data_IF_966332950381
#
_entry.id   IF_966332950381
#
_cell.length_a   1.000
_cell.length_b   1.000
_cell.length_c   1.000
_cell.angle_alpha   90.00
_cell.angle_beta   90.00
_cell.angle_gamma   90.00
#
_symmetry.space_group_name_H-M   'P 1'
#
loop_
_entity.id
_entity.type
_entity.pdbx_description
1 polymer ?
#
# COMPACT_ATOMS: atom_id res chain seq x y z
N UNK A 1 -18.86 -11.55 -14.91
CA UNK A 1 -19.51 -12.01 -14.09
C UNK A 1 -20.70 -11.98 -13.18
N UNK A 2 -21.63 -12.58 -12.77
CA UNK A 2 -22.51 -12.44 -12.19
C UNK A 2 -22.63 -12.21 -10.88
N UNK A 3 -22.85 -11.04 -9.97
CA UNK A 3 -22.81 -11.10 -8.56
C UNK A 3 -23.98 -12.34 -7.55
N UNK A 4 -23.42 -12.31 -6.79
CA UNK A 4 -24.08 -13.12 -6.09
C UNK A 4 -25.22 -12.15 -4.75
N UNK A 5 -26.59 -12.49 -5.13
CA UNK A 5 -27.60 -11.04 -4.21
C UNK A 5 -28.52 -11.91 -3.33
N UNK A 6 -27.76 -11.27 -1.73
CA UNK A 6 -28.53 -12.14 -0.75
C UNK A 6 -29.34 -11.01 -0.47
N UNK A 7 -31.02 -11.04 -0.04
CA UNK A 7 -31.93 -11.08 0.44
C UNK A 7 -31.85 -10.85 1.85
N UNK A 8 -31.85 -9.87 3.14
CA UNK A 8 -31.63 -10.39 4.22
C UNK A 8 -32.92 -9.57 4.58
N UNK A 9 -34.09 -10.13 4.96
CA UNK A 9 -35.14 -9.71 5.26
C UNK A 9 -35.32 -9.16 7.74
N UNK A 10 -35.98 -8.51 7.45
CA UNK A 10 -35.37 -8.35 9.20
C UNK A 10 -37.16 -8.56 9.20
N UNK A 11 -37.48 -8.98 10.39
CA UNK A 11 -39.61 -8.57 10.90
C UNK A 11 -38.75 -8.18 11.98
N UNK A 12 -40.24 -7.29 12.00
CA UNK A 12 -40.30 -6.60 13.48
C UNK A 12 -41.79 -7.05 13.46
N UNK A 13 -42.49 -7.86 14.72
CA UNK A 13 -43.94 -8.20 15.29
C UNK A 13 -43.94 -7.05 16.62
N UNK A 14 -45.36 -6.92 16.50
CA UNK A 14 -46.13 -5.81 17.47
C UNK A 14 -46.58 -6.60 18.27
N UNK A 15 -46.42 -6.69 19.59
CA UNK A 15 -47.54 -7.31 20.34
C UNK A 15 -48.81 -6.78 20.84
N UNK A 16 -49.81 -7.57 20.05
CA UNK A 16 -51.15 -7.25 20.28
C UNK A 16 -51.74 -6.70 21.41
N UNK A 17 -51.56 -7.05 22.60
CA UNK A 17 -51.95 -6.85 24.08
C UNK A 17 -50.85 -5.86 24.61
N UNK A 18 -49.44 -5.40 24.48
CA UNK A 18 -49.05 -4.08 24.90
C UNK A 18 -48.63 -3.39 24.30
N UNK A 19 -48.52 -3.25 22.82
CA UNK A 19 -48.14 -2.52 21.58
C UNK A 19 -46.10 -2.87 21.74
N UNK A 20 -45.82 -4.03 22.41
CA UNK A 20 -44.59 -4.45 22.71
C UNK A 20 -43.96 -4.49 21.02
N UNK A 21 -42.49 -3.62 20.74
CA UNK A 21 -42.10 -3.95 19.43
C UNK A 21 -40.83 -4.76 19.72
N UNK A 22 -41.11 -5.99 19.35
CA UNK A 22 -39.71 -7.40 18.85
C UNK A 22 -39.03 -7.19 17.60
N UNK A 23 -38.05 -6.73 17.50
CA UNK A 23 -37.10 -7.40 16.61
C UNK A 23 -36.24 -8.07 16.64
N UNK A 24 -36.19 -8.78 15.40
CA UNK A 24 -35.19 -10.10 14.89
C UNK A 24 -33.56 -9.69 15.66
N UNK A 25 -32.59 -10.86 16.21
CA UNK A 25 -31.74 -9.90 17.23
C UNK A 25 -30.49 -9.43 15.74
N UNK A 26 -30.48 -9.48 14.77
CA UNK A 26 -30.19 -8.78 13.65
C UNK A 26 -30.44 -7.40 13.69
N UNK A 27 -29.71 -6.66 14.96
CA UNK A 27 -30.35 -4.99 14.60
C UNK A 27 -29.28 -4.49 13.55
N UNK A 28 -29.89 -3.94 12.48
CA UNK A 28 -29.47 -3.27 11.59
C UNK A 28 -28.98 -2.19 12.48
N UNK A 29 -28.22 -1.66 12.34
CA UNK A 29 -27.18 0.09 12.86
C UNK A 29 -28.08 0.93 12.26
N UNK A 30 -28.79 1.93 13.16
CA UNK A 30 -29.55 3.23 12.29
C UNK A 30 -28.90 4.18 11.22
N UNK A 31 -28.92 4.10 10.27
CA UNK A 31 -28.41 4.92 9.24
C UNK A 31 -27.36 3.79 8.24
N UNK A 32 -27.53 2.57 8.74
CA UNK A 32 -26.86 1.76 7.55
C UNK A 32 -27.28 1.59 6.23
N UNK A 33 -26.57 1.29 5.28
CA UNK A 33 -27.03 1.28 3.79
C UNK A 33 -27.56 -0.24 3.37
N UNK A 34 -28.66 0.09 2.51
CA UNK A 34 -29.61 -0.62 2.13
C UNK A 34 -28.91 -1.46 1.87
N UNK A 35 -27.77 -1.56 1.08
CA UNK A 35 -26.47 -2.25 0.27
C UNK A 35 -25.45 -2.61 0.82
N UNK A 36 -25.16 -3.74 1.24
CA UNK A 36 -23.94 -4.23 1.80
C UNK A 36 -22.96 -4.79 0.79
N UNK A 37 -21.69 -4.72 0.48
CA UNK A 37 -21.23 -5.62 -0.22
C UNK A 37 -20.03 -6.68 0.50
N UNK A 38 -20.07 -7.49 0.64
CA UNK A 38 -19.32 -8.66 1.48
C UNK A 38 -17.65 -8.69 0.76
N UNK A 39 -16.66 -8.73 1.89
CA UNK A 39 -15.30 -8.90 1.21
C UNK A 39 -15.23 -9.66 0.10
N UNK A 40 -15.42 -10.06 -0.59
CA UNK A 40 -14.97 -10.34 -1.89
C UNK A 40 -15.02 -9.57 -3.05
N UNK A 41 -16.60 -8.56 -2.70
CA UNK A 41 -15.95 -7.37 -3.71
C UNK A 41 -15.38 -6.13 -2.74
N UNK A 42 -15.19 -6.10 -1.77
CA UNK A 42 -13.91 -5.81 -1.26
C UNK A 42 -12.57 -5.59 -1.70
N UNK A 43 -12.53 -7.05 -1.33
CA UNK A 43 -10.85 -7.46 -2.12
C UNK A 43 -10.59 -7.37 -3.31
N UNK A 44 -11.75 -7.14 -4.05
CA UNK A 44 -11.32 -7.45 -5.64
C UNK A 44 -11.14 -5.45 -5.93
N UNK A 45 -11.61 -4.64 -5.38
CA UNK A 45 -11.83 -3.44 -5.02
C UNK A 45 -10.26 -2.97 -5.06
N UNK A 46 -10.27 -3.26 -4.03
CA UNK A 46 -8.33 -3.20 -3.03
C UNK A 46 -7.20 -4.06 -4.16
N UNK A 47 -7.72 -5.29 -5.04
CA UNK A 47 -6.84 -5.35 -5.60
C UNK A 47 -6.70 -4.55 -6.86
N UNK A 48 -7.27 -4.26 -7.51
CA UNK A 48 -7.62 -3.43 -8.79
C UNK A 48 -7.09 -2.02 -8.84
N UNK A 49 -7.47 -1.54 -7.12
CA UNK A 49 -6.53 -0.28 -6.99
C UNK A 49 -5.52 -0.74 -6.82
N UNK A 50 -4.63 -1.35 -5.97
CA UNK A 50 -3.44 -1.32 -5.55
C UNK A 50 -2.48 -2.20 -5.81
N UNK A 51 -2.98 -3.25 -6.43
CA UNK A 51 -2.03 -4.09 -7.28
C UNK A 51 -2.20 -3.74 -9.06
N UNK A 52 -3.13 -3.73 -9.07
CA UNK A 52 -3.83 -3.16 -10.70
C UNK A 52 -3.21 -1.89 -11.13
N UNK A 53 -2.98 -0.95 -10.01
CA UNK A 53 -3.04 0.54 -10.16
C UNK A 53 -4.30 1.29 -11.04
N UNK A 54 -5.47 0.54 -11.30
CA UNK A 54 -6.88 1.12 -11.88
C UNK A 54 -6.75 2.53 -10.59
N UNK A 55 -7.61 3.84 -11.93
CA UNK A 55 -8.57 4.90 -11.11
C UNK A 55 -9.81 4.36 -10.80
N UNK A 56 -9.93 4.91 -9.65
CA UNK A 56 -11.38 4.71 -9.34
C UNK A 56 -12.48 4.72 -9.89
N UNK A 57 -12.41 5.59 -10.70
CA UNK A 57 -13.41 5.51 -11.93
C UNK A 57 -13.57 4.64 -12.98
N UNK A 58 -12.57 4.09 -13.48
CA UNK A 58 -12.37 2.83 -13.70
C UNK A 58 -12.78 1.68 -13.47
N UNK A 59 -12.56 1.31 -12.33
CA UNK A 59 -12.70 0.31 -11.30
C UNK A 59 -14.95 0.71 -11.25
N UNK A 60 -14.88 1.45 -11.39
CA UNK A 60 -16.12 1.62 -11.42
C UNK A 60 -17.22 1.25 -12.16
N UNK A 61 -16.50 1.88 -13.75
CA UNK A 61 -17.19 1.38 -15.06
C UNK A 61 -16.88 -0.11 -14.97
N UNK A 62 -15.71 -0.85 -14.85
CA UNK A 62 -15.58 -2.64 -14.77
C UNK A 62 -16.54 -3.07 -13.89
N UNK A 63 -16.67 -2.69 -12.90
CA UNK A 63 -17.88 -3.32 -11.56
C UNK A 63 -19.13 -3.34 -12.62
N UNK A 64 -19.20 -2.09 -13.00
CA UNK A 64 -20.42 -1.82 -13.48
C UNK A 64 -21.04 -2.80 -15.11
N UNK A 65 -20.34 -2.82 -15.85
CA UNK A 65 -20.35 -2.96 -17.23
C UNK A 65 -19.78 -4.69 -17.09
N UNK A 66 -19.05 -5.08 -16.08
CA UNK A 66 -18.78 -6.82 -16.18
C UNK A 66 -19.79 -7.52 -14.77
N UNK A 67 -20.14 -6.95 -13.78
CA UNK A 67 -20.65 -7.32 -12.39
C UNK A 67 -22.00 -6.88 -12.46
N UNK A 68 -22.11 -6.02 -12.96
CA UNK A 68 -23.38 -5.18 -12.61
C UNK A 68 -23.78 -4.65 -11.40
N UNK A 69 -22.63 -3.77 -10.94
CA UNK A 69 -22.40 -3.42 -9.80
C UNK A 69 -22.18 -2.38 -9.46
N UNK A 70 -23.25 -1.04 -9.36
CA UNK A 70 -22.90 0.13 -9.02
C UNK A 70 -22.02 0.73 -7.79
N UNK A 71 -20.93 1.16 -7.74
CA UNK A 71 -20.07 1.23 -6.30
C UNK A 71 -19.46 2.92 -6.36
N UNK A 72 -20.01 3.17 -5.87
CA UNK A 72 -19.54 4.84 -5.51
C UNK A 72 -17.73 4.84 -5.28
N UNK A 73 -17.35 5.78 -5.46
CA UNK A 73 -15.71 6.09 -5.41
C UNK A 73 -15.31 6.24 -4.38
N UNK A 74 -16.44 6.95 -3.15
CA UNK A 74 -16.23 6.85 -1.90
C UNK A 74 -15.94 5.78 -1.30
N UNK A 75 -17.15 4.94 -1.49
CA UNK A 75 -17.02 3.47 -1.00
C UNK A 75 -16.06 2.99 -0.90
N UNK A 76 -15.61 2.84 -2.62
CA UNK A 76 -14.13 2.57 -2.73
C UNK A 76 -13.09 2.87 -1.83
N UNK A 77 -12.86 4.07 -1.52
CA UNK A 77 -12.41 4.72 -0.54
C UNK A 77 -12.16 4.24 0.31
N UNK A 78 -13.16 4.29 1.57
CA UNK A 78 -13.16 3.30 2.40
C UNK A 78 -12.92 2.35 2.68
N UNK A 79 -13.15 1.65 1.74
CA UNK A 79 -12.80 -0.21 1.77
C UNK A 79 -11.14 -0.11 1.46
N UNK A 80 -10.13 0.48 0.92
CA UNK A 80 -9.12 0.89 0.74
C UNK A 80 -8.40 1.47 1.92
N UNK A 81 -9.10 2.52 2.91
CA UNK A 81 -8.61 2.66 3.95
C UNK A 81 -9.01 1.69 5.36
N UNK A 82 -10.13 0.98 5.47
CA UNK A 82 -10.91 -0.36 5.82
C UNK A 82 -9.38 -1.70 5.82
N UNK A 83 -8.54 -1.54 4.78
CA UNK A 83 -8.20 -2.55 4.08
C UNK A 83 -6.48 -2.09 4.69
N UNK A 84 -6.04 -1.13 4.62
CA UNK A 84 -4.94 -0.09 5.32
C UNK A 84 -4.78 -1.02 6.91
N UNK A 85 -6.18 -0.33 7.20
CA UNK A 85 -6.30 -0.36 9.00
C UNK A 85 -5.80 -1.81 9.41
N UNK A 86 -6.04 -2.66 8.65
CA UNK A 86 -6.24 -4.22 8.67
C UNK A 86 -4.95 -4.85 8.40
N UNK A 87 -4.14 -4.46 7.44
CA UNK A 87 -3.02 -4.77 6.82
C UNK A 87 -1.57 -3.88 7.69
N UNK A 88 -1.99 -3.08 8.90
CA UNK A 88 -1.09 -2.43 9.87
C UNK A 88 0.24 -3.38 10.52
N UNK A 89 -1.15 -4.72 11.16
CA UNK A 89 -0.12 -4.99 12.06
C UNK A 89 1.14 -5.96 11.04
N UNK A 90 0.78 -6.51 9.81
CA UNK A 90 1.75 -7.18 8.98
C UNK A 90 2.98 -6.21 8.81
N UNK A 91 2.29 -4.93 8.16
CA UNK A 91 3.55 -4.30 7.73
C UNK A 91 4.15 -3.59 8.81
N UNK A 92 3.61 -3.87 10.00
CA UNK A 92 4.41 -3.53 10.97
C UNK A 92 5.76 -4.83 11.57
N UNK A 93 5.40 -5.97 11.27
CA UNK A 93 6.18 -7.03 11.23
C UNK A 93 7.30 -7.26 9.83
N UNK A 94 6.63 -7.02 9.01
CA UNK A 94 7.50 -6.60 7.69
C UNK A 94 8.74 -5.86 8.19
N UNK A 95 8.68 -4.31 8.77
CA UNK A 95 9.11 -3.41 8.96
C UNK A 95 10.19 -4.02 9.73
N UNK A 96 9.72 -4.87 11.50
CA UNK A 96 10.74 -5.49 12.05
C UNK A 96 11.46 -6.46 11.31
N UNK A 97 11.14 -7.09 10.64
CA UNK A 97 11.99 -8.52 9.83
C UNK A 97 13.22 -7.67 9.40
N UNK A 98 12.82 -6.89 8.32
CA UNK A 98 13.73 -5.91 7.52
C UNK A 98 14.65 -5.11 8.27
N UNK A 99 14.41 -4.71 9.81
CA UNK A 99 15.22 -4.58 11.14
C UNK A 99 16.18 -5.16 11.72
N UNK A 100 15.64 -6.40 11.84
CA UNK A 100 16.70 -7.68 12.36
C UNK A 100 17.39 -7.95 10.85
N UNK A 101 17.19 -7.81 9.94
CA UNK A 101 18.11 -8.29 8.63
C UNK A 101 19.80 -7.89 8.27
N UNK A 102 20.54 -8.49 7.83
CA UNK A 102 21.97 -8.48 8.07
C UNK A 102 22.38 -7.23 6.87
N UNK A 103 21.31 -7.89 5.64
CA UNK A 103 21.56 -6.79 4.22
C UNK A 103 20.10 -6.30 3.90
N UNK A 104 20.16 -5.06 3.36
CA UNK A 104 18.97 -4.50 3.17
C UNK A 104 19.34 -3.88 2.35
N UNK A 105 18.67 -3.36 1.08
CA UNK A 105 18.30 -2.14 -0.24
C UNK A 105 17.37 -1.61 0.30
N UNK A 106 18.17 0.05 0.36
CA UNK A 106 17.22 1.01 0.04
C UNK A 106 17.24 1.63 -1.31
N UNK A 107 16.35 2.31 -1.94
CA UNK A 107 16.13 3.04 -3.04
C UNK A 107 14.85 4.06 -2.58
N UNK A 108 15.13 4.89 -3.33
CA UNK A 108 14.04 6.35 -3.68
C UNK A 108 13.82 6.62 -4.80
N UNK A 109 12.31 7.32 -4.95
CA UNK A 109 11.91 7.94 -6.05
C UNK A 109 11.24 9.13 -5.69
N UNK A 110 11.16 9.97 -6.38
CA UNK A 110 10.71 11.33 -6.74
C UNK A 110 8.92 10.72 -6.91
N UNK A 111 7.94 11.17 -5.99
CA UNK A 111 6.68 11.50 -6.18
C UNK A 111 5.55 12.52 -6.15
N UNK A 112 4.45 13.07 -7.02
CA UNK A 112 3.75 14.02 -6.84
C UNK A 112 2.97 13.66 -5.91
N UNK A 113 1.98 14.56 -4.56
CA UNK A 113 1.08 13.97 -4.02
C UNK A 113 0.66 15.48 -3.79
N UNK A 114 -0.97 15.72 -4.10
CA UNK A 114 -1.20 17.15 -3.97
C UNK A 114 -0.44 18.09 -4.86
N UNK A 115 0.08 18.12 -5.49
CA UNK A 115 1.26 19.70 -6.49
C UNK A 115 2.51 18.92 -5.09
N UNK A 116 2.64 18.44 -4.84
CA UNK A 116 3.77 18.83 -4.10
C UNK A 116 4.93 17.18 -4.23
N UNK A 117 6.20 17.68 -4.35
CA UNK A 117 7.20 16.06 -4.58
C UNK A 117 6.89 15.93 -3.30
N UNK A 118 6.79 14.42 -3.40
CA UNK A 118 6.60 13.79 -2.07
C UNK A 118 8.19 12.59 -2.73
N UNK A 119 8.45 11.50 -1.86
CA UNK A 119 9.43 10.21 -1.82
C UNK A 119 9.03 9.48 -1.79
N UNK A 120 8.54 8.60 -2.56
CA UNK A 120 8.30 6.67 -2.13
C UNK A 120 10.01 6.21 -2.00
N UNK A 121 10.18 5.64 -0.52
CA UNK A 121 10.95 4.72 -0.22
C UNK A 121 10.73 3.48 -0.07
N UNK A 122 11.83 3.03 -0.64
CA UNK A 122 11.86 1.31 -0.48
C UNK A 122 13.02 0.71 0.38
N UNK A 123 12.29 -0.20 1.54
CA UNK A 123 13.55 -0.81 2.25
C UNK A 123 13.52 -2.00 1.84
N UNK A 124 14.45 -2.74 1.48
CA UNK A 124 14.20 -4.54 0.51
C UNK A 124 15.03 -5.63 0.95
N UNK A 125 14.40 -6.36 1.27
CA UNK A 125 15.66 -8.08 1.33
C UNK A 125 15.48 -8.77 0.44
N UNK A 126 15.38 -10.07 0.32
CA UNK A 126 15.54 -11.18 -0.22
C UNK A 126 13.83 -11.69 -0.38
N UNK A 127 13.41 -11.46 1.16
CA UNK A 127 12.02 -12.22 1.47
C UNK A 127 10.86 -10.75 1.48
N UNK A 128 11.34 -9.70 1.83
CA UNK A 128 10.50 -8.74 2.34
C UNK A 128 10.64 -7.45 1.32
N UNK A 129 9.43 -6.77 1.38
CA UNK A 129 9.57 -5.41 0.43
C UNK A 129 9.33 -4.15 1.34
N UNK A 130 9.40 -3.48 2.12
CA UNK A 130 8.37 -2.18 2.52
C UNK A 130 8.80 -0.53 1.67
N UNK A 131 7.38 -0.43 1.52
CA UNK A 131 7.60 1.08 0.88
C UNK A 131 6.88 2.41 1.78
N UNK A 132 7.63 3.29 1.59
CA UNK A 132 6.75 4.20 2.75
C UNK A 132 7.09 5.55 1.97
N UNK A 133 6.04 6.27 2.08
CA UNK A 133 6.64 7.74 2.08
C UNK A 133 6.94 8.64 2.68
N UNK A 134 7.95 9.58 2.60
CA UNK A 134 8.49 10.71 3.33
C UNK A 134 8.17 11.76 2.49
N UNK A 135 8.91 12.92 2.95
CA UNK A 135 8.56 14.28 2.88
C UNK A 135 9.46 14.93 2.13
N UNK A 136 11.03 13.97 2.29
CA UNK A 136 12.36 14.42 1.54
C UNK A 136 13.22 13.22 1.53
N UNK A 137 14.28 13.79 0.69
CA UNK A 137 15.20 12.58 0.36
C UNK A 137 16.74 12.73 1.00
N UNK A 138 16.41 12.49 2.35
CA UNK A 138 17.78 13.23 3.42
C UNK A 138 18.04 11.78 4.18
N UNK A 139 18.51 11.69 4.98
CA UNK A 139 19.05 11.17 5.54
C UNK A 139 18.61 10.84 6.80
N UNK A 140 17.97 11.42 7.50
CA UNK A 140 16.91 11.80 8.64
C UNK A 140 15.95 11.03 8.12
N UNK A 141 15.14 10.50 6.86
CA UNK A 141 13.81 9.73 6.75
C UNK A 141 14.35 8.60 6.86
N UNK A 142 15.75 7.57 6.89
CA UNK A 142 16.12 6.59 7.22
C UNK A 142 16.29 6.34 8.94
N UNK A 143 16.99 7.83 9.52
CA UNK A 143 17.25 7.80 10.72
C UNK A 143 16.26 7.44 11.38
N UNK A 144 14.87 8.62 11.23
CA UNK A 144 13.51 8.43 11.74
C UNK A 144 12.86 6.88 11.87
N UNK A 145 13.10 5.62 10.82
CA UNK A 145 12.81 5.13 10.51
C UNK A 145 13.28 3.95 11.13
N UNK A 146 14.72 3.76 10.82
CA UNK A 146 15.65 2.48 11.41
C UNK A 146 16.51 2.94 12.15
N UNK A 147 16.72 3.83 12.78
CA UNK A 147 17.97 4.37 14.02
C UNK A 147 18.37 3.15 13.98
N UNK A 148 17.99 2.65 15.35
CA UNK A 148 18.54 1.40 16.22
C UNK A 148 18.95 0.06 15.46
N UNK A 149 18.46 0.17 14.34
CA UNK A 149 19.02 -1.20 13.18
C UNK A 149 19.99 -0.44 12.29
N UNK A 150 20.27 0.52 11.89
CA UNK A 150 21.25 1.15 10.98
C UNK A 150 22.69 0.51 10.84
N UNK A 151 23.05 0.70 12.12
CA UNK A 151 24.81 0.24 12.53
C UNK A 151 24.65 -1.54 12.37
N UNK A 152 23.80 -1.89 12.63
CA UNK A 152 23.83 -3.63 12.27
C UNK A 152 23.25 -4.30 10.68
N UNK A 153 23.04 -2.99 9.90
CA UNK A 153 22.96 -3.52 8.49
C UNK A 153 24.07 -2.88 7.91
N UNK A 154 24.10 -4.21 6.65
CA UNK A 154 24.96 -3.81 5.62
C UNK A 154 24.10 -2.82 4.34
N UNK A 155 24.23 -2.14 4.08
CA UNK A 155 23.15 -1.69 3.58
C UNK A 155 23.52 -1.26 1.84
N UNK A 156 22.27 -1.87 0.59
CA UNK A 156 23.19 -1.45 -0.54
C UNK A 156 22.17 -0.92 -1.36
N UNK A 157 22.35 0.31 -1.74
CA UNK A 157 21.90 1.55 -2.19
C UNK A 157 22.56 1.99 -3.49
N UNK A 158 22.09 3.52 -4.04
CA UNK A 158 23.04 3.75 -5.46
C UNK A 158 23.99 4.37 -4.19
N UNK A 159 24.61 5.96 -5.60
CA UNK A 159 25.29 6.53 -4.95
C UNK A 159 25.15 7.87 -4.10
N UNK A 160 24.04 7.92 -4.11
CA UNK A 160 22.98 9.18 -3.24
C UNK A 160 23.71 9.55 -1.77
N UNK A 161 24.32 10.90 -1.78
CA UNK A 161 24.95 11.40 -0.54
C UNK A 161 24.57 11.14 0.63
N UNK A 162 22.80 11.53 0.59
CA UNK A 162 22.42 10.88 2.07
C UNK A 162 22.30 9.99 2.53
N UNK A 163 22.86 8.55 2.30
CA UNK A 163 23.25 7.26 2.42
C UNK A 163 24.76 7.59 2.78
N UNK A 164 25.87 7.82 2.33
CA UNK A 164 27.34 8.09 3.17
C UNK A 164 27.09 9.11 4.45
N UNK A 165 26.19 9.80 4.25
CA UNK A 165 25.80 10.02 5.56
C UNK A 165 25.34 9.71 7.11
N UNK A 166 24.90 8.42 6.70
CA UNK A 166 24.32 7.30 7.72
C UNK A 166 25.39 6.18 8.06
N UNK A 167 25.21 6.00 9.09
CA UNK A 167 26.47 5.02 9.69
C UNK A 167 25.98 3.88 9.87
N UNK A 168 26.24 3.10 8.71
CA UNK A 168 25.83 1.52 8.47
C UNK A 168 26.87 1.06 8.76
N UNK A 169 26.77 -0.82 9.11
CA UNK A 169 27.67 -1.59 9.73
C UNK A 169 28.46 -1.71 8.24
N UNK A 170 28.02 -1.75 7.28
CA UNK A 170 29.11 -2.11 6.19
C UNK A 170 27.97 -1.19 4.56
N UNK A 171 28.67 -0.20 3.77
CA UNK A 171 27.72 0.05 2.58
C UNK A 171 28.26 -0.33 1.38
N UNK A 172 27.72 -1.04 0.59
CA UNK A 172 27.75 -1.61 -0.45
C UNK A 172 27.01 -0.53 -1.49
N UNK A 173 27.55 0.23 -2.78
CA UNK A 173 27.01 0.58 -3.85
C UNK A 173 26.26 -0.49 -4.67
N UNK A 174 25.10 -0.33 -5.10
CA UNK A 174 24.37 -1.07 -5.84
C UNK A 174 25.00 -1.42 -7.70
N UNK A 175 25.45 -2.29 -7.76
CA UNK A 175 26.35 -2.72 -9.25
C UNK A 175 25.02 -2.61 -10.45
N UNK A 176 23.84 -3.03 -9.88
CA UNK A 176 22.66 -1.90 -10.98
C UNK A 176 22.91 -0.80 -11.44
N UNK A 177 23.29 -0.04 -10.32
CA UNK A 177 23.00 1.49 -10.94
C UNK A 177 24.38 1.68 -11.13
N UNK A 178 25.28 1.37 -10.91
CA UNK A 178 26.85 1.22 -11.76
C UNK A 178 26.87 0.79 -13.53
N UNK A 179 26.40 -0.55 -13.46
CA UNK A 179 26.43 -0.61 -15.14
C UNK A 179 25.50 0.09 -15.63
N UNK A 180 24.12 0.76 -14.96
CA UNK A 180 23.18 1.83 -16.18
C UNK A 180 24.08 2.82 -16.11
N UNK A 181 25.27 3.39 -15.13
CA UNK A 181 26.17 4.55 -15.90
C UNK A 181 27.07 4.22 -16.58
N UNK A 182 27.76 3.41 -16.56
CA UNK A 182 28.63 2.55 -17.69
C UNK A 182 28.13 2.44 -19.19
N UNK A 183 27.20 1.86 -18.75
CA UNK A 183 26.04 1.87 -20.38
C UNK A 183 25.69 3.14 -20.40
N UNK A 184 25.36 3.98 -19.83
CA UNK A 184 25.19 5.71 -20.46
C UNK A 184 26.32 6.31 -20.72
N UNK A 185 27.31 6.00 -20.24
CA UNK A 185 28.86 6.87 -21.01
C UNK A 185 29.17 6.00 -22.68
N UNK A 186 28.73 4.73 -22.31
CA UNK A 186 29.60 3.84 -23.58
C UNK A 186 28.46 4.56 -24.39
N UNK A 187 26.80 4.95 -24.56
CA UNK A 187 25.85 5.74 -25.48
C UNK A 187 26.33 7.19 -25.47
N UNK A 188 27.07 7.74 -24.80
CA UNK A 188 27.60 8.42 -25.13
C UNK A 188 28.93 9.18 -26.11
N UNK A 189 29.76 8.42 -25.59
CA UNK A 189 31.00 8.11 -26.19
C UNK A 189 31.26 7.09 -26.67
N UNK A 190 31.01 6.42 -28.24
CA UNK A 190 30.90 5.02 -28.84
C UNK A 190 32.42 4.54 -29.74
N UNK A 191 32.80 5.58 -29.13
CA UNK A 191 34.73 5.56 -29.53
C UNK A 191 35.38 4.66 -28.56
N UNK A 192 34.66 4.95 -27.20
CA UNK A 192 35.46 3.97 -25.93
C UNK A 192 34.51 2.79 -25.59
N UNK A 193 35.43 1.64 -25.41
CA UNK A 193 34.85 0.37 -24.55
C UNK A 193 35.41 0.31 -23.29
N UNK A 194 34.49 0.03 -22.66
CA UNK A 194 35.02 -0.05 -21.38
C UNK A 194 34.87 -1.42 -20.83
#
# INVERSE_FOLDING_TARGET
MKPIVKEIRHYVAICSKCGARIQSHVARKRGANAVVYDASVKSLVVYLSVVQFLPYGRIADFLLEVCNLSISEGSMVNWINEAKTKAKPAIDKIKMLIMQSKVVGFDESGCYCNKRLDWAWIAQTVYFTLLFRAGGRSSKELESRFADSLERMIAVTDRHSAYFALHFLNHQVCLAHILRELQYLNELDTTQQW
#
